data_IF_720605300659
#
_entry.id   IF_720605300659
#
_cell.length_a   1.000
_cell.length_b   1.000
_cell.length_c   1.000
_cell.angle_alpha   90.00
_cell.angle_beta   90.00
_cell.angle_gamma   90.00
#
_symmetry.space_group_name_H-M   'P 1'
#
loop_
_entity.id
_entity.type
_entity.pdbx_description
1 polymer ?
#
# COMPACT_ATOMS: atom_id res chain seq x y z
N UNK A 1 -10.03 33.00 -28.01
CA UNK A 1 -9.92 31.37 -27.28
C UNK A 1 -8.39 31.90 -27.66
N UNK A 2 -7.92 32.07 -25.94
CA UNK A 2 -6.27 31.53 -25.91
C UNK A 2 -6.22 30.14 -24.68
N UNK A 3 -5.65 29.34 -24.69
CA UNK A 3 -5.57 28.49 -24.57
C UNK A 3 -4.98 28.14 -22.97
N UNK A 4 -5.52 27.53 -22.14
CA UNK A 4 -6.03 27.78 -20.98
C UNK A 4 -4.83 26.19 -20.39
N UNK A 5 -3.58 26.52 -20.38
CA UNK A 5 -2.55 26.15 -19.63
C UNK A 5 -2.30 25.59 -18.61
N UNK A 6 -2.68 25.37 -17.38
CA UNK A 6 -2.60 24.89 -16.52
C UNK A 6 -2.16 23.58 -16.06
N UNK A 7 -1.07 23.94 -16.70
CA UNK A 7 0.18 22.07 -16.23
C UNK A 7 0.89 23.36 -15.23
N UNK A 8 1.47 22.00 -14.28
CA UNK A 8 2.49 22.44 -12.99
C UNK A 8 1.83 23.07 -11.25
N UNK A 9 1.71 21.90 -11.03
CA UNK A 9 1.90 21.87 -9.26
C UNK A 9 1.61 20.46 -8.86
N UNK A 10 2.38 19.75 -8.70
CA UNK A 10 3.91 19.60 -8.06
C UNK A 10 4.48 18.56 -8.76
N UNK A 11 5.71 18.97 -9.04
CA UNK A 11 7.28 17.84 -9.64
C UNK A 11 7.32 17.06 -8.28
N UNK A 12 7.35 17.08 -7.13
CA UNK A 12 7.10 16.26 -6.38
C UNK A 12 6.37 14.91 -6.45
N UNK A 13 6.73 13.66 -5.94
CA UNK A 13 5.98 12.11 -6.09
C UNK A 13 5.03 12.54 -4.93
N UNK A 14 3.69 12.15 -5.26
CA UNK A 14 2.71 11.81 -4.04
C UNK A 14 3.38 11.33 -2.66
N UNK A 15 3.41 11.59 -1.57
CA UNK A 15 4.08 11.25 -0.60
C UNK A 15 3.48 9.74 -0.22
N UNK A 16 2.08 9.64 -0.51
CA UNK A 16 0.84 8.30 -0.35
C UNK A 16 1.86 7.66 -1.17
N UNK A 17 2.67 7.57 -2.01
CA UNK A 17 3.08 6.43 -3.34
C UNK A 17 4.16 5.54 -2.67
N UNK A 18 4.82 6.27 -2.06
CA UNK A 18 6.52 5.69 -1.20
C UNK A 18 5.96 5.28 -0.31
N UNK A 19 4.74 5.85 0.36
CA UNK A 19 4.13 5.22 1.58
C UNK A 19 3.81 3.40 1.45
N UNK A 20 2.68 3.74 0.53
CA UNK A 20 2.09 2.65 0.01
C UNK A 20 3.30 1.19 -0.51
N UNK A 21 4.33 1.98 -1.01
CA UNK A 21 5.58 1.00 -1.75
C UNK A 21 6.40 0.06 -0.52
N UNK A 22 6.79 1.17 0.50
CA UNK A 22 6.49 0.75 1.77
C UNK A 22 6.21 -0.64 2.26
N UNK A 23 4.48 -0.14 2.32
CA UNK A 23 4.43 -1.15 3.09
C UNK A 23 3.82 -2.37 2.18
N UNK A 24 4.28 -2.09 0.64
CA UNK A 24 3.80 -3.36 -0.16
C UNK A 24 5.46 -4.26 0.05
N UNK A 25 5.95 -3.10 0.11
CA UNK A 25 7.68 -4.17 0.76
C UNK A 25 8.11 -4.49 1.51
N UNK A 26 7.45 -4.43 2.50
CA UNK A 26 6.98 -4.97 4.20
C UNK A 26 6.03 -6.11 4.05
N UNK A 27 4.64 -6.22 3.53
CA UNK A 27 4.31 -7.43 3.17
C UNK A 27 5.14 -8.34 2.47
N UNK A 28 5.40 -8.48 1.47
CA UNK A 28 6.62 -8.87 0.42
C UNK A 28 7.50 -9.53 1.31
N UNK A 29 7.85 -8.90 2.49
CA UNK A 29 9.17 -9.47 3.62
C UNK A 29 8.18 -10.26 4.55
N UNK A 30 7.23 -10.25 4.66
CA UNK A 30 6.71 -10.87 5.70
C UNK A 30 6.60 -12.04 5.45
N UNK A 31 5.58 -12.07 4.26
CA UNK A 31 5.11 -13.52 3.71
C UNK A 31 6.45 -14.45 2.98
N UNK A 32 7.74 -13.73 2.57
CA UNK A 32 9.02 -14.67 2.29
C UNK A 32 9.74 -15.09 3.85
N UNK A 33 9.65 -13.86 5.10
CA UNK A 33 10.25 -15.39 6.43
C UNK A 33 9.10 -16.10 6.53
N UNK A 34 7.66 -16.27 5.95
CA UNK A 34 7.45 -17.45 6.11
C UNK A 34 6.95 -18.32 5.65
N UNK A 35 7.99 -18.34 4.48
CA UNK A 35 7.79 -19.32 3.23
C UNK A 35 5.96 -19.52 2.57
N UNK A 36 5.59 -18.18 2.13
CA UNK A 36 4.34 -18.04 2.23
C UNK A 36 4.43 -17.75 0.43
N UNK A 37 3.11 -17.98 -0.57
CA UNK A 37 2.54 -18.15 -1.95
C UNK A 37 1.87 -16.35 -1.33
N UNK A 38 1.86 -15.51 -2.75
CA UNK A 38 0.65 -14.64 -2.62
C UNK A 38 -0.46 -15.46 -2.31
N UNK A 39 -1.10 -16.21 -2.86
CA UNK A 39 -2.27 -16.62 -3.19
C UNK A 39 -2.57 -17.52 -1.31
N UNK A 40 -1.66 -17.96 -1.04
CA UNK A 40 -1.98 -18.20 0.17
C UNK A 40 -2.12 -17.43 1.31
N UNK A 41 -1.44 -16.35 1.29
CA UNK A 41 -1.50 -15.53 2.27
C UNK A 41 -3.34 -14.45 2.22
N UNK A 42 -3.62 -14.26 0.39
CA UNK A 42 -4.48 -14.05 -0.19
C UNK A 42 -6.10 -14.56 0.51
N UNK A 43 -5.98 -15.90 -0.07
CA UNK A 43 -7.12 -16.84 0.73
C UNK A 43 -7.04 -16.68 1.88
N UNK A 44 -5.97 -16.99 3.31
CA UNK A 44 -5.99 -16.53 4.36
C UNK A 44 -6.81 -15.54 4.86
N UNK A 45 -6.53 -14.45 4.03
CA UNK A 45 -6.49 -13.31 4.74
C UNK A 45 -8.75 -12.40 4.17
N UNK A 46 -8.92 -13.66 3.45
CA UNK A 46 -10.12 -13.68 2.42
C UNK A 46 -10.26 -12.36 1.95
N UNK A 47 -9.13 -12.71 0.69
CA UNK A 47 -8.61 -11.43 0.00
C UNK A 47 -8.91 -12.37 -1.58
N UNK A 48 -9.16 -11.84 -2.51
CA UNK A 48 -8.59 -12.58 -4.30
C UNK A 48 -7.10 -12.18 -4.65
N UNK A 49 -6.15 -13.21 -4.93
CA UNK A 49 -4.96 -12.95 -5.01
C UNK A 49 -4.47 -11.93 -6.14
N UNK A 50 -5.10 -11.28 -6.86
CA UNK A 50 -5.12 -9.86 -7.47
C UNK A 50 -4.96 -8.95 -6.40
N UNK A 51 -5.70 -9.28 -5.68
CA UNK A 51 -5.88 -7.76 -3.97
C UNK A 51 -4.59 -7.97 -3.67
N UNK A 52 -3.66 -9.22 -3.36
CA UNK A 52 -2.94 -9.07 -2.60
C UNK A 52 -1.69 -8.48 -3.70
N UNK A 53 -1.68 -8.88 -4.68
CA UNK A 53 -0.82 -8.71 -5.52
C UNK A 53 -0.37 -7.08 -5.56
N UNK A 54 -1.47 -6.14 -6.00
CA UNK A 54 -1.83 -5.27 -6.00
C UNK A 54 -0.92 -4.52 -4.66
N UNK A 55 -1.26 -4.87 -3.33
CA UNK A 55 -1.00 -4.43 -2.50
C UNK A 55 0.67 -5.06 -2.04
N UNK A 56 1.42 -5.67 -2.19
CA UNK A 56 2.42 -5.88 -2.44
C UNK A 56 3.32 -5.31 -3.35
N UNK A 57 2.93 -4.86 -4.96
CA UNK A 57 3.28 -3.98 -5.24
C UNK A 57 2.80 -2.37 -4.66
N UNK A 58 2.14 -2.20 -4.10
CA UNK A 58 1.32 -0.86 -3.39
C UNK A 58 0.95 0.37 -4.30
N UNK A 59 0.28 -0.66 -5.27
CA UNK A 59 -0.16 0.58 -6.37
C UNK A 59 -1.58 -0.62 -6.46
N UNK A 60 -2.50 0.19 -6.67
CA UNK A 60 -3.52 0.02 -6.57
C UNK A 60 -4.38 -0.24 -8.61
N UNK A 61 -3.37 0.58 -9.23
CA UNK A 61 -3.48 0.72 -10.20
C UNK A 61 -1.99 1.56 -10.77
N UNK A 62 -1.80 1.45 -11.93
CA UNK A 62 -0.38 2.17 -12.23
C UNK A 62 0.11 3.63 -11.88
N UNK A 63 0.77 3.58 -11.27
CA UNK A 63 1.03 5.41 -10.67
C UNK A 63 -0.36 5.48 -9.44
N UNK A 64 -1.35 4.62 -8.61
CA UNK A 64 -2.27 5.08 -8.09
C UNK A 64 -1.92 4.47 -6.81
N UNK A 65 -1.28 4.59 -5.54
CA UNK A 65 -1.13 4.39 -4.28
C UNK A 65 -2.08 3.23 -4.24
N UNK A 66 -1.42 2.40 -3.34
CA UNK A 66 -2.64 0.94 -3.27
C UNK A 66 -3.20 1.84 -1.54
N UNK A 67 -4.70 1.52 -1.12
CA UNK A 67 -5.19 1.83 -0.14
C UNK A 67 -5.88 1.20 0.27
N UNK A 68 -5.26 -0.11 1.19
CA UNK A 68 -5.92 -0.88 1.94
C UNK A 68 -6.83 -0.47 2.76
N UNK A 69 -7.86 -1.68 3.11
CA UNK A 69 -8.71 -0.70 4.40
C UNK A 69 -7.86 -1.17 5.85
N UNK A 70 -8.45 -0.52 6.68
CA UNK A 70 -8.06 -1.36 8.04
C UNK A 70 -8.69 -2.70 8.32
N UNK A 71 -9.61 -2.86 7.93
CA UNK A 71 -9.74 -4.36 8.30
C UNK A 71 -8.62 -5.18 7.57
N UNK A 72 -8.30 -4.50 6.36
CA UNK A 72 -7.75 -5.55 5.39
C UNK A 72 -6.37 -6.06 6.18
N UNK A 73 -5.51 -4.53 6.61
CA UNK A 73 -4.22 -4.46 7.42
C UNK A 73 -4.42 -5.09 9.05
N UNK A 74 -5.51 -5.08 9.45
CA UNK A 74 -5.70 -5.97 10.68
C UNK A 74 -5.76 -7.76 10.00
N UNK A 75 -6.21 -8.36 9.67
CA UNK A 75 -6.13 -9.25 8.79
C UNK A 75 -5.08 -9.83 8.29
N UNK A 76 -4.10 -9.38 7.42
CA UNK A 76 -2.56 -9.08 7.22
C UNK A 76 -1.58 -9.52 7.86
N UNK A 77 -1.87 -8.52 8.92
CA UNK A 77 -0.69 -8.44 10.41
C UNK A 77 -1.58 -10.24 10.70
N UNK A 78 -2.50 -10.65 11.35
CA UNK A 78 -2.97 -11.70 11.76
C UNK A 78 -2.09 -12.58 11.14
N UNK A 79 -2.18 -13.03 9.85
CA UNK A 79 -1.93 -13.83 9.07
C UNK A 79 -0.31 -14.07 8.26
N UNK A 80 0.17 -13.06 8.59
CA UNK A 80 1.64 -12.72 8.73
C UNK A 80 2.75 -13.19 10.01
N UNK A 81 1.85 -12.75 11.09
CA UNK A 81 1.94 -13.13 12.42
C UNK A 81 2.84 -11.92 12.96
N UNK A 82 2.84 -11.06 12.28
CA UNK A 82 3.68 -9.49 12.69
C UNK A 82 3.16 -8.90 13.72
N UNK A 83 3.37 -8.04 14.05
CA UNK A 83 2.60 -6.53 14.58
C UNK A 83 2.19 -5.84 14.04
N UNK A 84 0.76 -5.25 13.91
CA UNK A 84 0.26 -4.07 12.97
C UNK A 84 1.04 -3.01 12.87
N UNK A 85 2.13 -2.44 13.87
CA UNK A 85 3.08 -1.43 13.85
C UNK A 85 4.30 -2.06 12.94
N UNK A 86 4.31 -2.67 12.84
CA UNK A 86 5.65 -3.76 11.81
C UNK A 86 5.23 -3.34 10.45
N UNK A 87 4.26 -3.82 10.11
CA UNK A 87 3.64 -3.71 9.19
C UNK A 87 3.33 -2.47 8.28
N UNK A 88 2.72 -1.50 9.21
CA UNK A 88 2.71 -0.13 8.57
C UNK A 88 3.53 0.74 8.84
N UNK A 89 4.03 1.43 7.74
CA UNK A 89 5.24 2.13 7.78
C UNK A 89 4.88 3.57 8.57
N UNK A 90 5.79 4.37 8.66
CA UNK A 90 5.97 5.78 9.30
C UNK A 90 5.31 6.63 8.62
N UNK A 91 4.29 7.24 8.32
CA UNK A 91 2.88 8.03 7.78
C UNK A 91 4.09 9.45 7.32
N UNK A 92 4.20 9.78 6.41
CA UNK A 92 4.27 10.83 5.66
C UNK A 92 3.56 12.05 6.67
N UNK A 93 4.63 13.20 6.96
CA UNK A 93 4.44 14.28 7.16
C UNK A 93 4.14 14.99 6.41
N UNK A 94 3.28 16.41 6.94
CA UNK A 94 2.61 17.55 6.64
C UNK A 94 0.80 17.01 5.73
N UNK A 95 0.71 15.85 5.29
CA UNK A 95 -0.26 15.38 4.44
C UNK A 95 -1.58 15.41 5.17
N UNK A 96 -1.86 16.38 5.91
CA UNK A 96 -2.68 17.61 5.93
C UNK A 96 -2.85 18.54 6.19
N UNK A 97 -2.53 19.37 4.64
CA UNK A 97 -3.43 20.41 4.33
C UNK A 97 -4.87 20.49 3.96
N UNK A 98 -5.28 21.18 5.66
CA UNK A 98 -6.66 21.21 5.78
C UNK A 98 -8.01 20.28 5.44
N UNK A 99 -8.27 20.17 6.53
CA UNK A 99 -9.72 19.38 5.74
C UNK A 99 -10.50 20.91 4.99
#
# INVERSE_FOLDING_TARGET
MVADQAGSMSEAPDPWTEFARELGVRLLRARADKALSQEQVAHAAGLATFTYRKLEKGESNPGTAANPRLRTLVLLAEVLEIPLRDLVPTPPEGIAPGR
#
